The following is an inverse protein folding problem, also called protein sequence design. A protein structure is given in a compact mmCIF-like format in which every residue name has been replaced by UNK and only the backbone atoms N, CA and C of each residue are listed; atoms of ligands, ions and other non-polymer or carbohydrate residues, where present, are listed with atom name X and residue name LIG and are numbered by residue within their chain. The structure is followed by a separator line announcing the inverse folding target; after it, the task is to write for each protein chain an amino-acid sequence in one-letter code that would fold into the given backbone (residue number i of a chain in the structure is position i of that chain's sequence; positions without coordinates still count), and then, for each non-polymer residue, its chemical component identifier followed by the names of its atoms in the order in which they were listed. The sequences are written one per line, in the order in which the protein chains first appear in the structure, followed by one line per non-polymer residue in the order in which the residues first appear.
data_IF_285632290959
#
_entry.id   IF_285632290959
#
_cell.length_a   1.000
_cell.length_b   1.000
_cell.length_c   1.000
_cell.angle_alpha   90.00
_cell.angle_beta   90.00
_cell.angle_gamma   90.00
#
_symmetry.space_group_name_H-M   'P 1'
#
loop_
_entity.id
_entity.type
_entity.pdbx_description
1 polymer ?
#
# COMPACT_ATOMS: atom_id res chain seq x y z
N UNK A 1 33.79 -5.06 3.84
CA UNK A 1 32.65 -5.53 4.93
C UNK A 1 31.19 -4.84 3.93
N UNK A 2 30.54 -6.06 3.67
CA UNK A 2 29.33 -5.84 2.83
C UNK A 2 28.49 -5.13 4.15
N UNK A 3 27.97 -4.33 4.21
CA UNK A 3 26.52 -3.98 5.08
C UNK A 3 25.66 -4.47 4.53
N UNK A 4 25.16 -5.78 4.74
CA UNK A 4 23.53 -6.37 4.05
C UNK A 4 22.99 -5.77 5.36
N UNK A 5 22.58 -4.44 4.75
CA UNK A 5 21.30 -3.56 5.63
C UNK A 5 20.55 -3.78 4.04
N UNK A 6 19.91 -5.24 4.32
CA UNK A 6 18.42 -5.74 3.85
C UNK A 6 18.04 -5.26 4.97
N UNK A 7 17.24 -3.84 5.50
CA UNK A 7 16.41 -3.48 5.89
C UNK A 7 15.19 -4.05 6.30
N UNK A 8 15.39 -4.79 7.76
CA UNK A 8 13.87 -5.45 7.79
C UNK A 8 12.90 -4.62 7.96
N UNK A 9 12.56 -4.01 6.78
CA UNK A 9 11.30 -3.72 6.36
C UNK A 9 10.57 -3.79 6.04
N UNK A 10 8.85 -4.06 6.58
CA UNK A 10 7.61 -4.63 6.14
C UNK A 10 6.92 -3.44 4.98
N UNK A 11 6.08 -4.10 4.21
CA UNK A 11 5.55 -3.35 3.52
C UNK A 11 4.14 -4.16 3.25
N UNK A 12 2.88 -3.44 3.56
CA UNK A 12 1.65 -3.83 3.37
C UNK A 12 0.94 -3.12 2.19
N UNK A 13 0.34 -4.03 1.19
CA UNK A 13 0.54 -3.33 -0.03
C UNK A 13 -1.17 -3.34 -0.56
N UNK A 14 -1.37 -2.31 -1.07
CA UNK A 14 -3.41 -2.25 -1.28
C UNK A 14 -3.78 -1.68 -2.35
N UNK A 15 -4.12 -2.72 -3.54
CA UNK A 15 -4.34 -2.80 -4.84
C UNK A 15 -3.28 -3.43 -5.74
N UNK A 16 -3.57 -4.71 -5.94
CA UNK A 16 -2.51 -5.23 -7.15
C UNK A 16 -3.40 -5.45 -8.46
N UNK A 17 -4.17 -4.28 -8.78
CA UNK A 17 -4.40 -4.27 -10.60
C UNK A 17 -3.50 -3.95 -11.28
N UNK A 18 -3.62 -3.11 -12.70
CA UNK A 18 -2.82 -2.84 -13.51
C UNK A 18 -1.60 -2.06 -13.28
N UNK A 19 -1.84 -1.38 -12.29
CA UNK A 19 -0.51 -0.55 -11.70
C UNK A 19 0.14 -0.70 -10.56
N UNK A 20 -0.56 -1.42 -9.60
CA UNK A 20 -0.28 -2.31 -8.66
C UNK A 20 0.42 -3.16 -8.48
N UNK A 21 0.28 -4.24 -9.31
CA UNK A 21 0.95 -5.82 -9.31
C UNK A 21 2.23 -5.14 -9.97
N UNK A 22 2.87 -4.30 -11.04
CA UNK A 22 4.07 -4.51 -11.40
C UNK A 22 4.72 -3.53 -10.14
N UNK A 23 4.01 -2.76 -9.43
CA UNK A 23 4.91 -2.05 -8.77
C UNK A 23 5.56 -2.89 -7.49
N UNK A 24 4.48 -3.18 -6.90
CA UNK A 24 4.73 -4.48 -5.55
C UNK A 24 5.87 -5.22 -6.16
N UNK A 25 5.54 -6.25 -7.35
CA UNK A 25 6.86 -6.88 -7.84
C UNK A 25 8.10 -6.61 -8.17
N UNK A 26 8.08 -4.99 -8.61
CA UNK A 26 9.39 -4.39 -8.36
C UNK A 26 9.61 -4.74 -7.05
N UNK A 27 9.43 -4.00 -5.94
CA UNK A 27 9.63 -4.01 -4.38
C UNK A 27 9.82 -5.42 -3.95
N UNK A 28 9.16 -6.46 -4.18
CA UNK A 28 9.79 -7.62 -3.75
C UNK A 28 11.05 -8.50 -4.79
N UNK A 29 10.95 -7.93 -5.79
CA UNK A 29 12.57 -7.94 -6.91
C UNK A 29 13.66 -7.61 -5.96
N UNK A 30 13.58 -6.37 -5.10
CA UNK A 30 14.49 -5.62 -4.55
C UNK A 30 14.89 -6.28 -3.01
N UNK A 31 14.02 -7.31 -2.77
CA UNK A 31 14.09 -8.13 -1.37
C UNK A 31 13.50 -7.16 0.04
N UNK A 32 11.92 -6.72 -0.17
CA UNK A 32 11.18 -6.02 0.25
C UNK A 32 10.28 -7.29 0.90
N UNK A 33 10.06 -7.47 2.23
CA UNK A 33 8.93 -8.06 2.76
C UNK A 33 7.90 -7.34 2.12
N UNK A 34 6.28 -7.91 1.58
CA UNK A 34 5.36 -7.77 1.15
C UNK A 34 4.57 -7.89 1.34
N UNK A 35 3.27 -7.82 1.59
CA UNK A 35 1.96 -8.40 1.49
C UNK A 35 0.98 -7.36 1.22
N UNK A 36 -0.16 -8.52 0.48
CA UNK A 36 -0.70 -7.58 -0.70
C UNK A 36 -2.19 -7.86 0.13
N UNK A 37 -3.16 -6.72 0.18
CA UNK A 37 -4.75 -7.21 0.05
C UNK A 37 -5.12 -6.58 -0.91
N UNK A 38 -6.16 -6.84 -1.68
CA UNK A 38 -6.88 -6.82 -2.66
C UNK A 38 -8.15 -7.25 -2.50
N UNK A 39 -9.28 -6.17 -2.52
CA UNK A 39 -10.85 -6.51 -2.58
C UNK A 39 -11.57 -7.38 -3.56
N UNK A 40 -10.61 -7.85 -4.41
CA UNK A 40 -10.87 -8.59 -5.50
C UNK A 40 -10.24 -9.92 -5.32
N UNK A 41 -10.91 -10.96 -4.86
CA UNK A 41 -10.72 -12.19 -4.95
C UNK A 41 -9.76 -13.29 -5.94
N UNK A 42 -10.11 -12.56 -7.32
CA UNK A 42 -9.84 -13.40 -8.34
C UNK A 42 -7.94 -12.68 -8.61
N UNK A 43 -8.20 -11.25 -8.12
CA UNK A 43 -6.53 -11.15 -8.19
C UNK A 43 -5.90 -11.61 -6.65
N UNK A 44 -6.45 -11.90 -6.03
CA UNK A 44 -5.82 -12.63 -4.53
C UNK A 44 -5.54 -13.72 -5.21
N UNK A 45 -6.09 -14.70 -5.87
CA UNK A 45 -6.14 -16.00 -5.83
C UNK A 45 -4.94 -15.83 -7.13
N UNK A 46 -4.36 -14.80 -8.20
CA UNK A 46 -3.62 -15.06 -8.95
C UNK A 46 -2.13 -14.87 -8.38
N UNK A 47 -2.70 -14.09 -7.23
CA UNK A 47 -1.12 -13.35 -6.73
C UNK A 47 -0.62 -14.82 -5.36
N UNK A 48 -1.26 -15.57 -5.57
CA UNK A 48 -1.24 -16.73 -4.67
C UNK A 48 -0.45 -17.97 -5.64
N UNK A 49 -1.76 -18.22 -6.94
CA UNK A 49 -0.15 -18.81 -7.56
C UNK A 49 1.31 -18.27 -8.15
N UNK A 50 1.56 -16.83 -7.93
CA UNK A 50 2.70 -16.57 -8.23
C UNK A 50 3.52 -16.77 -6.79
N UNK A 51 2.96 -17.23 -5.65
CA UNK A 51 3.56 -16.89 -4.61
C UNK A 51 3.84 -16.09 -3.64
N UNK A 52 3.07 -14.96 -4.14
CA UNK A 52 3.01 -13.35 -3.48
C UNK A 52 1.76 -13.58 -2.46
N UNK A 53 2.33 -13.28 -1.05
CA UNK A 53 2.05 -13.39 0.30
C UNK A 53 0.93 -12.73 -0.21
N UNK A 54 -0.59 -12.82 0.54
CA UNK A 54 -1.71 -11.93 0.53
C UNK A 54 -2.27 -11.87 1.68
N UNK A 55 -2.89 -11.22 1.88
CA UNK A 55 -4.03 -11.52 3.09
C UNK A 55 -5.34 -11.21 3.20
N UNK A 56 -6.61 -12.11 3.93
CA UNK A 56 -7.78 -12.11 3.68
C UNK A 56 -8.52 -10.43 4.33
N UNK A 57 -7.75 -9.26 4.90
CA UNK A 57 -8.48 -8.44 5.00
C UNK A 57 -7.58 -6.98 5.72
N UNK A 58 -7.77 -5.72 5.75
CA UNK A 58 -6.77 -4.52 6.03
C UNK A 58 -5.82 -4.81 7.46
N UNK A 59 -6.34 -5.76 8.42
CA UNK A 59 -6.06 -5.76 9.04
C UNK A 59 -4.67 -6.37 9.35
N UNK A 60 -4.59 -7.60 8.33
CA UNK A 60 -3.82 -8.30 8.09
C UNK A 60 -2.53 -7.84 7.44
N UNK A 61 -2.20 -6.44 7.28
CA UNK A 61 -0.84 -5.70 6.79
C UNK A 61 -0.99 -4.51 7.38
N UNK A 62 -1.52 -4.42 8.59
CA UNK A 62 -1.42 -3.30 9.25
C UNK A 62 -0.27 -3.50 10.57
N UNK A 63 0.57 -4.23 10.14
CA UNK A 63 1.56 -4.59 11.05
C UNK A 63 2.69 -4.31 10.51
N UNK A 64 2.64 -4.08 9.26
CA UNK A 64 3.70 -3.46 8.38
C UNK A 64 4.21 -1.64 8.57
N UNK A 65 5.60 -1.89 8.14
CA UNK A 65 6.23 -0.78 8.37
C UNK A 65 5.50 0.84 8.03
N UNK A 66 5.56 -0.45 6.70
CA UNK A 66 4.60 0.99 4.96
C UNK A 66 3.67 0.30 4.65
N UNK A 67 2.53 1.15 4.72
CA UNK A 67 1.67 0.89 3.72
C UNK A 67 1.40 1.56 2.65
N UNK A 68 1.29 1.20 1.51
CA UNK A 68 1.70 1.37 0.12
C UNK A 68 0.03 1.24 -0.63
N UNK A 69 -0.77 2.03 -0.94
CA UNK A 69 -2.17 1.96 -1.93
C UNK A 69 -1.71 2.38 -2.77
N UNK A 70 -2.59 1.79 -4.17
CA UNK A 70 -3.04 2.46 -4.96
C UNK A 70 -3.86 1.79 -6.07
N UNK A 71 -4.99 2.32 -6.02
CA UNK A 71 -6.79 2.34 -6.13
C UNK A 71 -7.00 3.03 -7.32
N UNK A 72 -8.41 2.59 -7.65
CA UNK A 72 -8.69 3.25 -8.91
C UNK A 72 -9.58 4.97 -8.43
N UNK A 73 -9.70 5.06 -7.39
CA UNK A 73 -10.75 6.56 -7.03
C UNK A 73 -9.84 7.06 -5.74
N UNK A 74 -10.68 7.93 -5.31
CA UNK A 74 -10.67 8.61 -4.50
C UNK A 74 -11.87 7.98 -2.86
N UNK A 75 -12.83 7.10 -3.15
CA UNK A 75 -13.75 6.26 -2.41
C UNK A 75 -13.11 5.11 -1.96
N UNK A 76 -12.73 4.45 -3.20
CA UNK A 76 -11.59 3.29 -2.53
C UNK A 76 -10.90 3.75 -1.63
N UNK A 77 -9.54 5.05 -1.46
CA UNK A 77 -8.95 5.07 -0.63
C UNK A 77 -9.46 5.59 0.71
N UNK A 78 -10.99 6.27 0.45
CA UNK A 78 -11.44 6.89 1.90
C UNK A 78 -11.97 5.70 2.66
N UNK A 79 -12.03 4.53 1.40
CA UNK A 79 -12.72 3.62 2.64
C UNK A 79 -11.76 2.52 2.96
N UNK A 80 -10.81 2.38 2.67
CA UNK A 80 -9.08 2.31 2.73
C UNK A 80 -8.72 2.72 4.60
N UNK A 81 -8.63 3.80 4.19
CA UNK A 81 -8.31 4.28 5.61
C UNK A 81 -9.63 5.39 6.31
N UNK A 82 -10.53 4.74 6.54
CA UNK A 82 -11.50 5.01 7.02
C UNK A 82 -11.51 4.63 8.74
N UNK A 83 -11.53 5.46 9.45
CA UNK A 83 -11.25 5.58 11.31
C UNK A 83 -12.32 4.48 11.68
N UNK A 84 -13.35 4.05 11.07
CA UNK A 84 -13.94 2.99 11.72
C UNK A 84 -14.08 1.67 11.04
N UNK A 85 -14.22 1.61 9.46
CA UNK A 85 -14.22 -0.06 8.76
C UNK A 85 -13.39 -0.09 8.10
N UNK A 86 -11.71 1.15 7.85
CA UNK A 86 -10.74 0.99 7.63
C UNK A 86 -9.54 0.52 8.51
N UNK A 87 -8.93 0.51 7.77
CA UNK A 87 -7.14 0.15 8.54
C UNK A 87 -6.60 1.00 9.75
N UNK A 88 -7.51 2.13 10.07
CA UNK A 88 -6.83 3.28 10.74
C UNK A 88 -6.84 2.78 11.78
N UNK A 89 -7.98 2.22 12.33
CA UNK A 89 -8.02 1.64 13.94
C UNK A 89 -7.00 0.33 14.25
N UNK A 90 -5.99 -0.10 13.28
CA UNK A 90 -5.27 -1.41 13.47
C UNK A 90 -3.90 -0.76 13.09
N UNK A 91 -3.52 0.21 12.66
CA UNK A 91 -2.14 1.14 12.05
C UNK A 91 -1.36 1.45 13.77
N UNK A 92 -0.10 1.37 13.87
CA UNK A 92 0.43 1.71 15.29
C UNK A 92 1.05 3.18 14.78
N UNK A 93 1.77 3.49 15.65
CA UNK A 93 2.41 5.13 15.89
C UNK A 93 3.61 4.63 15.15
N UNK A 94 4.02 5.42 14.13
CA UNK A 94 5.31 5.48 13.30
C UNK A 94 5.12 4.45 11.91
N UNK A 95 4.03 4.26 11.68
CA UNK A 95 4.02 3.99 10.34
C UNK A 95 3.31 4.80 9.61
N UNK A 96 4.50 4.62 8.16
CA UNK A 96 3.97 5.42 7.16
C UNK A 96 3.41 4.91 6.20
N UNK A 97 2.17 5.90 5.79
CA UNK A 97 1.26 5.70 4.41
C UNK A 97 1.35 5.96 3.34
N UNK A 98 1.97 5.64 2.33
CA UNK A 98 1.91 6.40 0.70
C UNK A 98 1.03 5.75 0.07
N UNK A 99 0.25 7.02 -0.52
CA UNK A 99 -0.85 6.56 -1.28
C UNK A 99 -0.70 6.95 -2.72
N UNK A 100 -0.02 6.34 -3.83
CA UNK A 100 0.00 6.07 -5.06
C UNK A 100 -0.92 6.73 -5.78
N UNK A 101 -2.03 6.90 -5.36
CA UNK A 101 -4.05 7.27 -6.29
C UNK A 101 -3.84 8.28 -6.71
N UNK A 102 -4.65 8.82 -7.60
CA UNK A 102 -4.95 9.77 -7.87
C UNK A 102 -6.05 10.27 -7.28
N UNK A 103 -6.40 10.88 -6.35
CA UNK A 103 -7.34 11.87 -5.36
C UNK A 103 -7.83 13.20 -5.58
N UNK A 104 -8.75 13.33 -4.42
CA UNK A 104 -9.22 14.44 -4.77
C UNK A 104 -8.05 15.22 -3.41
N UNK A 105 -7.72 16.28 -3.50
CA UNK A 105 -6.39 17.23 -2.59
C UNK A 105 -7.66 17.46 -1.25
N UNK A 106 -8.81 17.41 -1.13
CA UNK A 106 -9.49 17.50 -0.10
C UNK A 106 -9.49 16.39 0.30
N UNK A 107 -10.09 15.30 0.12
CA UNK A 107 -9.48 14.01 0.74
C UNK A 107 -8.36 13.28 0.98
N UNK A 108 -7.07 14.29 0.51
CA UNK A 108 -5.67 14.09 0.97
C UNK A 108 -5.01 14.62 1.97
N UNK A 109 -5.94 15.46 2.18
CA UNK A 109 -5.67 16.61 3.60
C UNK A 109 -6.72 15.74 4.78
N UNK A 110 -7.93 15.19 4.34
CA UNK A 110 -8.57 14.71 5.30
C UNK A 110 -7.96 13.54 6.14
N UNK A 111 -7.67 12.77 5.60
CA UNK A 111 -6.89 11.10 5.49
C UNK A 111 -5.32 11.57 6.44
N UNK A 112 -4.75 12.52 5.61
CA UNK A 112 -3.28 13.36 6.25
C UNK A 112 -3.78 13.50 7.78
N UNK A 113 -5.23 14.42 8.16
CA UNK A 113 -5.32 14.49 9.10
C UNK A 113 -5.39 13.56 10.32
N UNK A 114 -6.36 13.15 9.79
CA UNK A 114 -6.96 11.55 10.91
C UNK A 114 -5.80 10.69 10.79
N UNK A 115 -5.08 10.27 10.11
CA UNK A 115 -3.56 9.31 10.51
C UNK A 115 -2.82 10.35 11.21
N UNK A 116 -2.61 11.66 11.41
CA UNK A 116 -1.86 12.35 11.96
C UNK A 116 -2.28 12.09 13.55
N UNK A 117 -3.19 12.12 13.97
CA UNK A 117 -4.25 11.82 15.27
C UNK A 117 -3.60 10.65 16.29
N UNK A 118 -3.27 9.90 15.28
CA UNK A 118 -2.73 8.36 15.51
C UNK A 118 -1.29 8.32 15.21
N UNK A 119 -0.54 9.08 15.31
CA UNK A 119 1.08 9.32 15.13
C UNK A 119 1.54 8.48 13.59
N UNK A 120 0.66 8.40 12.64
CA UNK A 120 0.39 7.98 11.01
C UNK A 120 1.36 9.07 10.68
N UNK A 121 2.20 8.99 9.63
CA UNK A 121 2.98 9.79 8.71
C UNK A 121 1.69 9.43 7.73
N UNK A 122 1.49 10.32 6.48
CA UNK A 122 0.84 10.24 5.74
C UNK A 122 1.72 11.00 4.59
N UNK A 123 2.21 10.15 2.81
CA UNK A 123 2.28 10.78 1.89
C UNK A 123 1.12 10.45 0.55
N UNK A 124 0.59 11.46 0.19
CA UNK A 124 -0.12 11.66 -1.21
C UNK A 124 1.33 11.79 -2.53
N UNK A 125 1.50 10.74 -2.92
CA UNK A 125 2.60 10.66 -3.62
C UNK A 125 1.92 9.88 -5.20
N UNK A 126 0.78 11.07 -5.80
CA UNK A 126 0.27 10.20 -7.17
C UNK A 126 1.41 10.17 -8.21
N UNK A 127 1.82 9.15 -9.22
CA UNK A 127 2.32 8.67 -10.12
C UNK A 127 1.59 8.96 -11.68
N UNK A 128 2.78 9.37 -12.72
CA UNK A 128 2.61 9.41 -13.73
C UNK A 128 3.40 8.28 -14.47
N UNK A 129 3.17 7.98 -15.98
CA UNK A 129 3.87 6.89 -16.93
C UNK A 129 3.31 5.47 -16.91
N UNK A 130 2.11 5.95 -16.12
CA UNK A 130 1.25 4.25 -16.91
C UNK A 130 1.93 3.02 -15.93
N UNK A 131 0.90 1.59 -16.66
CA UNK A 131 1.48 0.68 -16.45
C UNK A 131 3.18 0.62 -16.86
N UNK A 132 3.62 1.34 -18.38
CA UNK A 132 5.00 0.59 -18.09
C UNK A 132 6.09 1.71 -17.75
N UNK A 133 5.34 3.04 -17.14
CA UNK A 133 6.44 3.45 -16.12
C UNK A 133 6.31 2.01 -15.10
N UNK A 134 5.10 1.86 -14.33
CA UNK A 134 5.25 0.99 -13.19
C UNK A 134 6.00 -0.20 -13.38
N UNK A 135 5.80 -0.83 -14.14
CA UNK A 135 6.77 -1.87 -15.07
C UNK A 135 8.31 -1.55 -15.02
N UNK A 136 8.84 -0.90 -14.99
CA UNK A 136 10.20 -0.46 -15.56
C UNK A 136 10.60 0.18 -14.31
N UNK A 137 9.87 0.57 -13.21
CA UNK A 137 10.01 1.56 -11.81
C UNK A 137 10.57 2.82 -12.37
N UNK A 138 10.34 3.61 -13.30
CA UNK A 138 10.37 4.43 -13.43
C UNK A 138 9.73 6.29 -12.37
#
# INVERSE_FOLDING_TARGET
MKINNKTSQSIGFVGAGNMGLPMLKNLIKQGYEVKVYDINPKITKKLEKEKIKTVNNLRGISNSNFIISILPDTNDVENVFNAITGINSYLKPGTVVIDMSTISSKSAVEIGKTLQKIQVDFLDAPVSGGVKGAQNAN
#
